data_IF_324457420458
#
_entry.id   IF_324457420458
#
_cell.length_a   1.000
_cell.length_b   1.000
_cell.length_c   1.000
_cell.angle_alpha   90.00
_cell.angle_beta   90.00
_cell.angle_gamma   90.00
#
_symmetry.space_group_name_H-M   'P 1'
#
loop_
_entity.id
_entity.type
_entity.pdbx_description
1 polymer ?
#
# COMPACT_ATOMS: atom_id res chain seq x y z
N UNK A 1 -14.03 -2.68 -14.73
CA UNK A 1 -13.46 -3.92 -14.29
C UNK A 1 -12.56 -4.17 -13.13
N UNK A 2 -11.62 -3.17 -13.32
CA UNK A 2 -10.35 -3.13 -12.46
C UNK A 2 -10.29 -2.63 -11.16
N UNK A 3 -11.69 -1.85 -10.88
CA UNK A 3 -12.02 -1.23 -9.43
C UNK A 3 -12.25 -2.47 -8.54
N UNK A 4 -13.22 -3.23 -9.27
CA UNK A 4 -13.82 -4.37 -8.66
C UNK A 4 -12.63 -5.62 -8.00
N UNK A 5 -11.72 -5.79 -8.92
CA UNK A 5 -10.86 -6.21 -8.73
C UNK A 5 -9.87 -5.77 -7.62
N UNK A 6 -9.92 -4.51 -7.27
CA UNK A 6 -8.86 -3.96 -5.92
C UNK A 6 -9.61 -3.88 -4.91
N UNK A 7 -10.89 -4.28 -4.90
CA UNK A 7 -11.96 -4.40 -3.74
C UNK A 7 -11.82 -5.33 -3.39
N UNK A 8 -11.82 -6.76 -4.23
CA UNK A 8 -11.97 -8.17 -3.69
C UNK A 8 -10.25 -8.74 -3.25
N UNK A 9 -9.12 -8.22 -4.36
CA UNK A 9 -7.93 -8.11 -3.80
C UNK A 9 -7.85 -7.63 -1.79
N UNK A 10 -8.39 -6.49 -1.63
CA UNK A 10 -8.36 -5.75 -0.39
C UNK A 10 -9.03 -6.60 0.37
N UNK A 11 -9.99 -7.49 0.32
CA UNK A 11 -11.08 -8.44 1.09
C UNK A 11 -9.94 -9.88 1.47
N UNK A 12 -9.19 -10.07 0.21
CA UNK A 12 -8.74 -11.36 -0.08
C UNK A 12 -7.22 -11.14 0.93
N UNK A 13 -6.34 -9.81 1.09
CA UNK A 13 -5.24 -9.67 1.50
C UNK A 13 -5.62 -9.44 3.30
N UNK A 14 -6.64 -8.74 3.73
CA UNK A 14 -6.47 -8.99 4.83
C UNK A 14 -6.33 -9.88 6.36
N UNK A 15 -6.72 -11.28 5.62
CA UNK A 15 -5.88 -11.88 6.42
C UNK A 15 -4.72 -12.38 6.67
N UNK A 16 -3.73 -12.21 5.52
CA UNK A 16 -3.02 -12.22 5.83
C UNK A 16 -1.59 -11.18 5.87
N UNK A 17 -2.49 -9.95 6.49
CA UNK A 17 -1.52 -8.98 6.53
C UNK A 17 -0.69 -9.35 7.81
N UNK A 18 -1.31 -10.08 8.44
CA UNK A 18 0.27 -10.10 9.66
C UNK A 18 1.27 -10.84 9.69
N UNK A 19 1.65 -11.32 8.57
CA UNK A 19 2.88 -11.65 7.90
C UNK A 19 3.42 -11.00 6.59
N UNK A 20 2.70 -10.77 5.80
CA UNK A 20 3.17 -9.42 4.29
C UNK A 20 2.05 -8.75 4.47
N UNK A 21 1.91 -7.44 5.33
CA UNK A 21 1.52 -6.57 4.76
C UNK A 21 0.83 -5.92 2.70
N UNK A 22 0.35 -7.22 2.61
CA UNK A 22 -0.23 -7.17 1.20
C UNK A 22 -1.16 -5.66 0.85
N UNK A 23 -2.13 -5.50 1.97
CA UNK A 23 -2.13 -3.70 1.86
C UNK A 23 -1.75 -3.00 1.50
N UNK A 24 -0.96 -2.50 2.30
CA UNK A 24 0.19 -1.43 1.43
C UNK A 24 0.87 -1.43 0.09
N UNK A 25 0.82 -3.06 0.02
CA UNK A 25 1.59 -3.40 -1.39
C UNK A 25 0.51 -2.59 -2.64
N UNK A 26 -0.93 -3.01 -2.28
CA UNK A 26 -2.15 -2.85 -3.00
C UNK A 26 -2.32 -1.32 -2.95
N UNK A 27 -2.27 -0.96 -2.12
CA UNK A 27 -2.30 0.60 -1.78
C UNK A 27 -1.12 1.06 -2.84
N UNK A 28 -0.42 1.17 -2.56
CA UNK A 28 0.74 1.89 -3.22
C UNK A 28 0.72 1.94 -4.86
N UNK A 29 0.02 0.03 -5.31
CA UNK A 29 0.40 -0.35 -6.70
C UNK A 29 -0.81 0.54 -7.20
N UNK A 30 -2.17 0.60 -6.66
CA UNK A 30 -3.40 1.49 -6.87
C UNK A 30 -2.95 2.70 -7.16
N UNK A 31 -1.96 3.45 -6.13
CA UNK A 31 -1.66 5.09 -6.02
C UNK A 31 -0.62 5.26 -7.52
N UNK A 32 0.47 4.27 -7.77
CA UNK A 32 0.75 4.59 -8.87
C UNK A 32 0.15 4.26 -10.31
N UNK A 33 -0.69 3.37 -10.00
CA UNK A 33 -1.54 3.55 -11.69
C UNK A 33 -2.91 3.97 -11.72
N UNK A 34 -3.48 4.53 -10.92
CA UNK A 34 -4.74 4.94 -10.95
C UNK A 34 -5.48 6.64 -10.67
N UNK A 35 -6.25 7.14 -11.19
CA UNK A 35 -6.04 8.61 -10.88
C UNK A 35 -6.13 9.45 -9.88
N UNK A 36 -5.58 10.56 -9.63
CA UNK A 36 -5.26 11.14 -7.88
C UNK A 36 -6.68 10.70 -6.97
N UNK A 37 -7.55 10.98 -7.60
CA UNK A 37 -9.21 10.82 -6.57
C UNK A 37 -9.56 9.55 -6.50
N UNK A 38 -9.27 8.46 -7.22
CA UNK A 38 -9.70 7.25 -6.98
C UNK A 38 -8.48 6.48 -5.84
N UNK A 39 -7.04 6.88 -6.16
CA UNK A 39 -6.13 6.39 -4.87
C UNK A 39 -6.15 7.22 -3.17
N UNK A 40 -7.03 8.35 -3.55
CA UNK A 40 -7.23 9.05 -2.08
C UNK A 40 -8.39 8.16 -1.51
N UNK A 41 -9.47 7.52 -2.39
CA UNK A 41 -10.60 7.42 -1.87
C UNK A 41 -10.49 6.09 -1.23
N UNK A 42 -9.51 5.09 -2.06
CA UNK A 42 -9.29 3.99 -1.87
C UNK A 42 -8.38 3.46 -0.64
N UNK A 43 -7.59 5.00 -0.36
CA UNK A 43 -6.94 4.68 0.96
C UNK A 43 -7.34 4.91 2.18
N UNK A 44 -8.50 5.59 1.64
CA UNK A 44 -9.42 5.77 3.35
C UNK A 44 -10.48 4.31 3.28
N UNK A 45 -10.88 3.95 2.28
CA UNK A 45 -11.48 2.52 2.02
C UNK A 45 -10.41 1.50 3.05
N UNK A 46 -9.46 1.52 2.52
CA UNK A 46 -8.39 0.31 3.23
C UNK A 46 -8.08 0.83 4.38
N UNK A 47 -8.07 2.26 4.88
CA UNK A 47 -7.80 2.14 6.53
C UNK A 47 -8.96 2.51 7.37
N UNK A 48 -10.03 3.02 6.61
CA UNK A 48 -11.39 1.93 7.75
C UNK A 48 -11.62 0.43 7.40
N UNK A 49 -11.16 -0.34 6.74
CA UNK A 49 -11.34 -1.46 6.93
C UNK A 49 -10.06 -1.90 8.01
N UNK A 50 -9.36 -1.67 7.75
CA UNK A 50 -7.83 -2.30 8.98
C UNK A 50 -8.49 -1.59 10.13
N UNK A 51 -9.17 -0.62 10.96
CA UNK A 51 -9.52 0.08 11.77
C UNK A 51 -10.69 -0.96 12.70
N UNK A 52 -11.64 -1.31 11.68
CA UNK A 52 -12.74 -2.21 11.67
C UNK A 52 -12.09 -3.73 11.68
N UNK A 53 -11.04 -3.87 11.61
CA UNK A 53 -10.41 -5.32 11.13
C UNK A 53 -9.47 -5.62 12.63
N UNK A 54 -8.41 -4.74 12.80
CA UNK A 54 -7.66 -4.55 13.77
C UNK A 54 -7.98 -3.30 14.67
N UNK A 55 -8.91 -3.15 15.66
CA UNK A 55 -9.13 -1.90 16.25
C UNK A 55 -7.96 -1.93 17.55
N UNK A 56 -6.89 -1.62 17.50
CA UNK A 56 -5.70 -0.92 17.77
C UNK A 56 -6.15 0.59 18.26
N UNK A 57 -7.02 1.66 17.18
CA UNK A 57 -7.35 2.76 17.15
C UNK A 57 -7.87 3.10 16.63
N UNK A 58 -9.27 3.26 16.44
CA UNK A 58 -10.44 3.97 15.37
C UNK A 58 -9.95 5.33 14.61
N UNK A 59 -9.61 5.20 13.67
CA UNK A 59 -9.42 6.50 12.65
C UNK A 59 -7.90 6.51 13.15
N UNK A 60 -6.77 6.13 13.44
CA UNK A 60 -5.72 6.48 13.08
C UNK A 60 -4.79 5.43 11.59
N UNK A 61 -5.41 4.55 11.25
CA UNK A 61 -5.26 3.91 9.90
C UNK A 61 -5.60 4.46 8.85
N UNK A 62 -6.75 5.34 9.32
CA UNK A 62 -7.29 6.38 8.31
C UNK A 62 -6.40 7.70 7.93
N UNK A 63 -6.02 8.15 8.75
CA UNK A 63 -5.18 9.80 8.89
C UNK A 63 -3.89 9.14 8.48
N UNK A 64 -3.03 8.61 8.59
CA UNK A 64 -1.67 7.72 8.97
C UNK A 64 -1.83 7.28 6.83
N UNK A 65 -2.75 6.62 6.34
CA UNK A 65 -2.69 5.94 4.96
C UNK A 65 -3.11 7.19 3.76
N UNK A 66 -3.95 8.22 4.56
CA UNK A 66 -4.33 9.47 3.85
C UNK A 66 -3.20 10.39 3.63
N UNK A 67 -2.70 10.71 4.44
CA UNK A 67 -1.30 11.49 4.53
C UNK A 67 -0.26 10.77 3.64
N UNK A 68 -0.16 9.66 3.85
CA UNK A 68 0.95 8.65 2.92
C UNK A 68 0.38 9.05 1.49
N UNK A 69 -0.70 8.43 1.30
CA UNK A 69 -1.06 8.11 0.01
C UNK A 69 -1.17 9.62 -0.54
N UNK A 70 -1.76 10.71 0.15
CA UNK A 70 -1.65 11.82 -0.50
C UNK A 70 -0.13 12.43 -1.08
N UNK A 71 0.90 12.26 -0.23
CA UNK A 71 2.38 12.53 0.13
C UNK A 71 2.53 11.68 -1.70
N UNK A 72 2.55 10.50 -1.93
CA UNK A 72 3.12 9.61 -2.62
C UNK A 72 2.17 9.70 -4.03
N UNK A 73 0.99 10.38 -4.07
CA UNK A 73 0.61 11.00 -5.29
C UNK A 73 0.87 11.92 -5.98
N UNK A 74 1.31 12.91 -4.42
CA UNK A 74 2.00 14.13 -5.26
C UNK A 74 3.53 13.79 -5.67
N UNK A 75 4.31 13.05 -4.98
CA UNK A 75 5.53 12.39 -5.75
C UNK A 75 5.53 11.77 -6.78
N UNK A 76 4.30 11.07 -7.34
CA UNK A 76 4.81 10.19 -8.54
C UNK A 76 4.86 10.89 -9.49
N UNK A 77 3.91 12.22 -9.91
CA UNK A 77 4.28 13.05 -10.76
C UNK A 77 5.37 13.40 -11.16
N UNK A 78 6.46 13.24 -10.36
CA UNK A 78 7.66 13.24 -10.60
C UNK A 78 8.39 12.41 -10.80
N UNK A 79 8.00 11.35 -10.57
CA UNK A 79 8.82 9.41 -10.63
C UNK A 79 8.94 9.54 -12.11
N UNK A 80 10.30 8.55 -12.58
CA UNK A 80 10.36 7.70 -13.65
C UNK A 80 9.95 6.28 -13.30
N UNK A 81 9.11 5.59 -14.30
CA UNK A 81 8.35 4.48 -13.66
C UNK A 81 9.84 3.11 -13.72
N UNK A 82 11.11 3.39 -13.27
CA UNK A 82 12.06 2.19 -13.05
C UNK A 82 11.92 1.27 -11.95
N UNK A 83 11.73 0.04 -12.04
CA UNK A 83 11.80 -0.89 -10.78
C UNK A 83 12.61 -0.75 -9.76
N UNK A 84 13.74 -0.34 -9.57
CA UNK A 84 14.35 0.30 -9.02
C UNK A 84 13.79 1.62 -7.92
N UNK A 85 13.29 2.50 -8.46
CA UNK A 85 12.89 3.83 -8.47
C UNK A 85 11.89 3.78 -7.40
N UNK A 86 10.42 2.69 -8.04
CA UNK A 86 9.14 1.88 -7.30
C UNK A 86 10.04 1.62 -5.76
N UNK A 87 10.90 0.19 -5.87
CA UNK A 87 11.56 -0.56 -4.38
C UNK A 87 11.52 0.91 -3.49
N UNK A 88 12.59 1.57 -4.33
CA UNK A 88 12.88 2.85 -3.08
C UNK A 88 11.87 3.82 -2.58
N UNK A 89 11.38 4.15 -3.18
CA UNK A 89 9.91 4.63 -2.43
C UNK A 89 8.81 3.81 -2.05
N UNK A 90 8.83 2.65 -2.90
CA UNK A 90 8.15 1.77 -1.56
C UNK A 90 8.55 1.22 -0.15
N UNK A 91 10.22 1.18 -0.13
CA UNK A 91 10.90 1.59 1.11
C UNK A 91 10.51 2.32 1.95
N UNK A 92 10.67 3.54 1.07
CA UNK A 92 10.39 4.69 1.86
C UNK A 92 8.80 5.15 2.44
N UNK A 93 8.01 4.82 1.52
CA UNK A 93 6.55 4.83 2.36
C UNK A 93 6.19 3.66 2.98
N UNK A 94 6.87 2.71 3.12
CA UNK A 94 5.89 1.33 4.65
C UNK A 94 7.32 1.94 5.27
N UNK A 95 8.11 1.79 5.56
CA UNK A 95 8.88 2.78 6.49
C UNK A 95 8.21 3.68 7.30
N UNK A 96 7.66 4.83 6.44
CA UNK A 96 7.37 6.15 7.09
C UNK A 96 5.88 5.53 7.58
N UNK A 97 4.83 4.86 7.12
CA UNK A 97 3.95 3.87 7.90
C UNK A 97 4.42 2.84 9.00
N UNK A 98 5.10 2.62 9.06
CA UNK A 98 5.58 1.90 10.58
C UNK A 98 6.11 2.90 11.32
N UNK A 99 6.91 3.78 11.26
CA UNK A 99 7.28 4.70 11.82
C UNK A 99 6.47 5.59 12.63
N UNK A 100 5.04 5.60 11.56
CA UNK A 100 4.02 6.43 12.04
C UNK A 100 3.00 5.72 13.06
N UNK A 101 3.28 4.29 12.58
CA UNK A 101 2.28 3.66 14.21
C UNK A 101 2.70 3.12 15.25
N UNK A 102 4.02 3.47 14.85
CA UNK A 102 4.63 3.42 16.34
C UNK A 102 5.06 4.36 16.98
N UNK A 103 4.78 5.75 16.28
CA UNK A 103 4.21 6.94 17.56
C UNK A 103 3.55 7.48 18.08
N UNK A 104 2.56 6.93 17.22
CA UNK A 104 0.81 7.45 17.78
C UNK A 104 0.47 5.70 18.33
N UNK A 105 0.93 4.37 18.35
CA UNK A 105 -0.05 3.18 18.86
C UNK A 105 0.87 2.89 20.19
N UNK A 106 2.63 3.09 20.08
CA UNK A 106 3.21 2.91 20.86
C UNK A 106 3.87 1.35 20.55
N UNK A 107 2.86 0.71 19.65
CA UNK A 107 3.27 -0.69 19.39
C UNK A 107 4.46 -0.65 18.04
N UNK A 108 5.86 -1.49 18.51
CA UNK A 108 6.70 -2.26 17.58
C UNK A 108 6.33 -2.78 16.82
N UNK A 109 6.30 -3.02 15.41
CA UNK A 109 6.24 -4.12 14.21
C UNK A 109 7.40 -4.59 13.85
N UNK A 110 7.18 -5.92 14.22
CA UNK A 110 8.42 -6.63 14.03
C UNK A 110 9.57 -6.45 12.46
N UNK A 111 10.88 -6.83 12.94
CA UNK A 111 11.69 -6.26 11.54
C UNK A 111 11.23 -7.63 10.50
N UNK A 112 10.83 -8.53 10.86
CA UNK A 112 10.82 -9.85 9.89
C UNK A 112 9.70 -9.69 8.86
N UNK A 113 8.38 -8.86 9.58
CA UNK A 113 7.48 -8.83 8.52
C UNK A 113 7.77 -7.32 7.33
N UNK A 114 8.29 -6.91 7.97
CA UNK A 114 9.44 -5.70 7.31
C UNK A 114 9.97 -5.82 5.96
N UNK A 115 10.96 -6.88 6.33
CA UNK A 115 12.01 -7.37 5.73
C UNK A 115 10.96 -8.28 4.34
N UNK A 116 9.56 -9.15 4.77
CA UNK A 116 9.16 -10.01 3.92
C UNK A 116 8.52 -9.14 3.20
N UNK A 117 8.03 -7.98 3.34
CA UNK A 117 6.55 -6.97 2.59
C UNK A 117 7.89 -6.30 1.31
N UNK A 118 8.92 -5.84 1.92
CA UNK A 118 10.14 -5.13 0.90
C UNK A 118 10.32 -5.69 -0.19
N UNK A 119 10.59 -7.43 0.43
CA UNK A 119 10.93 -8.74 -0.71
C UNK A 119 9.75 -8.81 -1.33
N UNK A 120 8.72 -8.72 -1.28
CA UNK A 120 7.11 -9.23 -1.42
C UNK A 120 6.37 -7.96 -2.35
N UNK A 121 7.29 -6.84 -2.36
CA UNK A 121 6.77 -5.93 -3.54
C UNK A 121 6.93 -5.78 -4.39
N UNK A 122 8.22 -5.94 -5.24
CA UNK A 122 8.15 -6.45 -6.72
C UNK A 122 7.83 -7.31 -7.28
N UNK A 123 7.56 -8.38 -6.66
CA UNK A 123 6.54 -9.68 -7.66
C UNK A 123 5.37 -9.73 -6.99
N UNK A 124 4.72 -8.72 -6.14
CA UNK A 124 3.22 -8.12 -5.85
C UNK A 124 3.00 -7.27 -7.14
N UNK A 125 3.73 -6.61 -7.41
CA UNK A 125 3.54 -5.22 -8.51
C UNK A 125 3.12 -6.03 -9.92
N UNK A 126 4.58 -6.74 -9.80
CA UNK A 126 4.78 -7.60 -10.99
C UNK A 126 3.06 -8.05 -11.27
N UNK A 127 2.81 -8.93 -10.81
CA UNK A 127 1.84 -9.82 -10.90
C UNK A 127 0.51 -9.11 -10.72
N UNK A 128 0.16 -8.12 -9.92
CA UNK A 128 -1.10 -7.16 -10.00
C UNK A 128 -1.15 -6.82 -11.73
N UNK A 129 0.43 -5.72 -12.14
CA UNK A 129 0.44 -5.19 -13.38
C UNK A 129 -0.37 -6.28 -14.48
N UNK A 130 0.32 -7.32 -14.39
CA UNK A 130 0.04 -8.45 -15.60
C UNK A 130 -1.40 -8.73 -15.46
N UNK A 131 -2.07 -8.96 -14.22
CA UNK A 131 -3.71 -9.25 -13.79
C UNK A 131 -4.48 -8.00 -14.04
N UNK A 132 -4.10 -6.47 -13.92
CA UNK A 132 -4.97 -5.61 -14.38
C UNK A 132 -5.04 -4.87 -15.68
N UNK A 133 -3.63 -4.59 -15.98
CA UNK A 133 -2.95 -4.22 -17.16
C UNK A 133 -3.16 -4.80 -18.22
N UNK A 134 -3.00 -6.26 -18.04
CA UNK A 134 -2.45 -7.11 -19.09
C UNK A 134 -0.88 -7.19 -20.03
N UNK A 135 -0.36 -6.51 -19.32
CA UNK A 135 1.09 -5.65 -19.71
C UNK A 135 1.89 -6.18 -18.85
N UNK A 136 3.54 -6.64 -18.95
CA UNK A 136 4.67 -6.58 -18.48
C UNK A 136 5.01 -4.78 -18.19
N UNK A 137 5.59 -4.79 -16.81
CA UNK A 137 6.25 -3.51 -16.43
C UNK A 137 7.27 -3.74 -18.18
N UNK A 138 6.76 -2.42 -18.95
CA UNK A 138 7.65 -1.66 -19.56
C UNK A 138 9.09 -1.39 -19.15
N UNK A 139 10.25 -1.66 -18.99
CA UNK A 139 11.57 -1.67 -18.88
C UNK A 139 11.74 -0.31 -19.14
#
# INVERSE_FOLDING_TARGET
MRFILYFALTYLFLPFNGVIDLLSILLFFVILNEDDKFSITFSFFIGLLLDLYYPVTLGLNIFILLVLSQALVFIRKYFVHEPLTIIIVFVLFYSLRILLLYIFSGKFIGLAPMFFTIIACLPVTFLLQRLCFKVWMRI
#
